data_IF_761725520633
#
_entry.id   IF_761725520633
#
_cell.length_a   1.000
_cell.length_b   1.000
_cell.length_c   1.000
_cell.angle_alpha   90.00
_cell.angle_beta   90.00
_cell.angle_gamma   90.00
#
_symmetry.space_group_name_H-M   'P 1'
#
loop_
_entity.id
_entity.type
_entity.pdbx_description
1 polymer ?
#
# COMPACT_ATOMS: atom_id res chain seq x y z
N UNK A 1 -9.69 21.50 20.73
CA UNK A 1 -9.20 20.94 19.72
C UNK A 1 -8.66 21.98 18.02
N UNK A 2 -7.64 21.96 17.87
CA UNK A 2 -7.73 23.02 17.08
C UNK A 2 -7.93 22.53 15.56
N UNK A 3 -8.82 23.61 14.83
CA UNK A 3 -9.48 23.43 13.07
C UNK A 3 -7.75 22.84 12.71
N UNK A 4 -8.17 22.31 11.19
CA UNK A 4 -7.76 22.04 10.76
C UNK A 4 -7.67 22.85 9.25
N UNK A 5 -7.21 23.73 8.88
CA UNK A 5 -7.89 24.88 7.78
C UNK A 5 -7.27 23.84 6.63
N UNK A 6 -7.56 24.17 5.57
CA UNK A 6 -8.08 23.50 3.85
C UNK A 6 -7.74 24.96 3.27
N UNK A 7 -7.81 25.83 3.68
CA UNK A 7 -8.92 27.39 2.74
C UNK A 7 -7.83 27.33 1.56
N UNK A 8 -6.41 27.40 2.27
CA UNK A 8 -5.33 27.65 1.03
C UNK A 8 -5.26 26.34 -0.03
N UNK A 9 -5.94 25.27 0.35
CA UNK A 9 -6.11 24.62 -0.97
C UNK A 9 -7.01 24.97 -2.26
N UNK A 10 -8.27 25.11 -1.34
CA UNK A 10 -8.96 25.65 -2.46
C UNK A 10 -9.31 27.07 -3.01
N UNK A 11 -7.85 27.95 -2.38
CA UNK A 11 -7.81 29.35 -2.98
C UNK A 11 -7.18 28.37 -4.10
N UNK A 12 -6.33 27.31 -3.91
CA UNK A 12 -4.93 27.05 -5.10
C UNK A 12 -6.02 26.20 -5.93
N UNK A 13 -7.29 25.97 -6.50
CA UNK A 13 -8.39 25.22 -6.96
C UNK A 13 -8.29 24.01 -6.88
N UNK A 14 -8.30 23.49 -5.26
CA UNK A 14 -8.96 22.42 -5.17
C UNK A 14 -10.51 21.62 -5.61
N UNK A 15 -11.06 22.16 -5.89
CA UNK A 15 -12.27 21.88 -6.63
C UNK A 15 -12.50 22.17 -7.95
N UNK A 16 -11.43 22.77 -8.93
CA UNK A 16 -11.63 22.66 -10.22
C UNK A 16 -11.40 21.18 -10.53
N UNK A 17 -12.67 21.15 -11.48
CA UNK A 17 -13.10 19.98 -12.56
C UNK A 17 -12.34 19.65 -13.56
N UNK A 18 -10.84 20.42 -13.87
CA UNK A 18 -9.58 20.28 -15.26
C UNK A 18 -8.91 19.33 -14.50
N UNK A 19 -9.03 17.99 -15.11
CA UNK A 19 -8.29 17.16 -14.79
C UNK A 19 -6.47 17.27 -15.27
N UNK A 20 -6.09 18.27 -16.07
CA UNK A 20 -4.83 19.25 -15.80
C UNK A 20 -4.83 20.31 -15.04
N UNK A 21 -5.00 20.42 -14.87
CA UNK A 21 -5.22 22.02 -13.46
C UNK A 21 -3.94 21.07 -12.84
N UNK A 22 -2.98 21.42 -12.13
CA UNK A 22 -2.08 21.04 -11.52
C UNK A 22 -1.78 21.97 -9.97
N UNK A 23 -1.83 21.61 -9.05
CA UNK A 23 -1.71 21.97 -7.93
C UNK A 23 -0.72 21.44 -7.16
N UNK A 24 0.38 22.58 -7.27
CA UNK A 24 2.12 21.58 -7.01
C UNK A 24 1.94 20.91 -5.65
N UNK A 25 2.15 19.83 -5.63
CA UNK A 25 3.27 18.88 -4.50
C UNK A 25 1.92 17.78 -4.45
N UNK A 26 0.84 18.21 -5.10
CA UNK A 26 -0.71 17.14 -4.89
C UNK A 26 -1.14 16.32 -6.26
N UNK A 27 -1.62 14.98 -6.07
CA UNK A 27 -1.40 14.09 -6.89
C UNK A 27 -3.04 14.00 -6.79
N UNK A 28 -3.80 14.72 -7.82
CA UNK A 28 -5.37 14.77 -8.10
C UNK A 28 -5.71 13.14 -9.07
N UNK A 29 -6.84 12.80 -8.67
CA UNK A 29 -7.07 11.33 -9.34
C UNK A 29 -9.03 11.65 -9.34
N UNK A 30 -9.37 11.84 -10.37
CA UNK A 30 -10.90 11.57 -10.62
C UNK A 30 -11.37 10.25 -10.99
N UNK A 31 -13.05 9.36 -10.77
CA UNK A 31 -12.88 8.20 -10.46
C UNK A 31 -14.86 8.40 -10.26
N UNK A 32 -15.56 8.23 -11.72
CA UNK A 32 -17.02 8.02 -11.85
C UNK A 32 -17.10 6.31 -11.46
N UNK A 33 -17.79 6.55 -10.32
CA UNK A 33 -18.77 5.29 -9.98
C UNK A 33 -20.02 5.08 -10.89
N UNK A 34 -19.57 3.45 -11.36
CA UNK A 34 -20.72 2.79 -12.58
C UNK A 34 -22.22 2.59 -11.82
N UNK A 35 -21.64 2.33 -10.52
CA UNK A 35 -23.14 1.98 -9.37
C UNK A 35 -23.98 2.95 -9.13
N UNK A 36 -23.49 3.84 -8.86
CA UNK A 36 -24.16 5.54 -8.16
C UNK A 36 -23.70 6.85 -9.73
N UNK A 37 -23.30 6.84 -10.58
CA UNK A 37 -22.88 7.81 -11.55
C UNK A 37 -22.71 9.22 -11.06
N UNK A 38 -22.04 9.24 -9.59
CA UNK A 38 -21.26 10.19 -8.67
C UNK A 38 -19.55 10.17 -9.40
N UNK A 39 -19.53 11.63 -9.46
CA UNK A 39 -18.09 11.38 -9.68
C UNK A 39 -17.43 12.05 -8.37
N UNK A 40 -16.03 11.67 -8.41
CA UNK A 40 -15.50 12.14 -7.14
C UNK A 40 -13.74 12.68 -7.39
N UNK A 41 -13.30 13.75 -6.75
CA UNK A 41 -11.99 13.60 -6.73
C UNK A 41 -11.06 12.92 -5.62
N UNK A 42 -10.10 11.97 -5.51
CA UNK A 42 -9.28 12.00 -4.68
C UNK A 42 -8.16 12.64 -4.86
N UNK A 43 -7.66 13.79 -3.93
CA UNK A 43 -6.51 14.09 -3.52
C UNK A 43 -5.33 13.81 -2.50
N UNK A 44 -4.25 13.51 -2.98
CA UNK A 44 -3.45 13.13 -2.14
C UNK A 44 -1.72 14.13 -2.48
N UNK A 45 -0.79 14.09 -1.34
CA UNK A 45 0.11 14.77 -1.19
C UNK A 45 1.06 13.76 -2.59
N UNK A 46 1.99 14.22 -3.21
CA UNK A 46 3.01 13.58 -4.01
C UNK A 46 3.96 13.19 -2.69
N UNK A 47 4.29 12.31 -2.76
CA UNK A 47 5.35 11.44 -1.75
C UNK A 47 6.53 12.02 -2.80
N UNK A 48 7.16 11.82 -3.78
CA UNK A 48 8.46 12.14 -4.52
C UNK A 48 8.69 13.40 -4.10
N UNK A 49 7.95 14.83 -4.36
CA UNK A 49 7.91 15.74 -4.64
C UNK A 49 7.97 16.68 -3.11
N UNK A 50 7.30 16.29 -2.31
CA UNK A 50 7.05 16.89 -1.28
C UNK A 50 8.30 16.55 0.13
N UNK A 51 8.60 17.80 0.33
CA UNK A 51 10.13 17.83 1.56
C UNK A 51 9.41 17.67 3.24
N UNK A 52 10.44 17.48 4.22
CA UNK A 52 9.75 17.33 4.97
C UNK A 52 9.45 18.47 5.70
N UNK A 53 9.26 19.42 5.79
CA UNK A 53 9.12 21.21 6.19
C UNK A 53 7.91 21.41 5.49
N UNK A 54 7.52 20.38 4.65
CA UNK A 54 5.99 20.44 4.03
C UNK A 54 5.28 19.80 4.90
N UNK A 55 5.61 18.89 6.14
CA UNK A 55 4.75 17.90 6.31
C UNK A 55 3.34 18.00 7.03
N UNK A 56 3.70 19.38 7.67
CA UNK A 56 2.27 19.88 8.24
C UNK A 56 1.57 20.98 7.96
N UNK A 57 2.02 21.25 6.02
CA UNK A 57 0.96 21.87 5.38
C UNK A 57 0.38 20.87 4.42
N UNK A 58 1.39 20.63 3.37
CA UNK A 58 0.96 19.76 2.41
C UNK A 58 0.49 18.08 2.45
N UNK A 59 1.11 17.88 3.94
CA UNK A 59 1.05 16.39 4.72
C UNK A 59 0.03 16.59 5.11
N UNK A 60 -1.16 17.75 5.46
CA UNK A 60 -2.39 17.48 5.49
C UNK A 60 -3.46 16.29 4.29
N UNK A 61 -2.69 17.17 3.35
CA UNK A 61 -3.05 16.17 1.63
C UNK A 61 -3.16 15.12 1.85
N UNK A 62 -3.07 13.71 3.04
CA UNK A 62 -2.84 12.76 2.83
C UNK A 62 -3.82 11.55 2.23
N UNK A 63 -4.80 11.82 2.44
CA UNK A 63 -6.16 11.62 1.70
C UNK A 63 -7.35 12.63 1.64
N UNK A 64 -8.07 13.03 0.74
CA UNK A 64 -8.99 14.31 0.87
C UNK A 64 -10.00 13.60 -0.18
N UNK A 65 -11.19 13.40 0.18
CA UNK A 65 -12.03 13.49 -1.44
C UNK A 65 -13.03 14.21 -1.08
N UNK A 66 -13.59 14.78 -2.23
CA UNK A 66 -14.70 15.18 -2.57
C UNK A 66 -15.68 15.19 -3.38
N UNK A 67 -16.90 15.46 -3.51
CA UNK A 67 -18.06 15.17 -4.99
C UNK A 67 -17.57 16.10 -5.66
N UNK A 68 -17.57 15.78 -7.30
CA UNK A 68 -17.68 16.56 -8.36
C UNK A 68 -18.44 17.61 -8.46
N UNK A 69 -20.12 17.16 -8.13
CA UNK A 69 -20.89 18.10 -8.91
C UNK A 69 -21.13 18.94 -7.54
N UNK A 70 -20.97 18.85 -6.40
CA UNK A 70 -21.55 19.79 -5.82
C UNK A 70 -20.51 20.34 -4.82
N UNK A 71 -19.25 19.65 -5.06
CA UNK A 71 -17.69 20.20 -4.61
C UNK A 71 -17.76 20.14 -2.93
N UNK A 72 -18.29 19.04 -2.52
CA UNK A 72 -18.64 18.91 -1.29
C UNK A 72 -17.38 17.86 -0.50
N UNK A 73 -16.67 18.15 0.24
CA UNK A 73 -15.78 17.59 0.84
C UNK A 73 -16.31 16.05 1.79
N UNK A 74 -15.75 14.64 1.28
CA UNK A 74 -16.73 14.16 2.22
C UNK A 74 -15.55 12.78 2.55
N UNK A 75 -14.83 12.94 2.35
CA UNK A 75 -13.77 12.16 3.35
C UNK A 75 -12.21 13.21 3.55
N UNK A 76 -11.81 13.26 4.62
CA UNK A 76 -10.37 13.14 5.39
C UNK A 76 -9.64 12.57 6.20
N UNK A 77 -8.05 11.95 5.63
CA UNK A 77 -7.71 11.04 6.53
C UNK A 77 -6.98 11.59 7.24
N UNK A 78 -6.62 10.79 8.38
CA UNK A 78 -5.06 11.45 9.78
C UNK A 78 -4.41 11.95 8.74
N UNK A 79 -3.99 13.13 8.67
CA UNK A 79 -2.39 13.98 8.02
C UNK A 79 -0.80 12.96 8.72
N UNK A 80 0.10 13.20 7.48
CA UNK A 80 1.05 12.13 7.41
C UNK A 80 1.80 12.80 8.50
N UNK A 81 2.19 12.01 9.53
CA UNK A 81 3.00 11.88 10.91
C UNK A 81 4.87 12.05 10.24
N UNK A 82 5.04 13.14 10.98
CA UNK A 82 6.44 13.11 10.64
C UNK A 82 7.07 12.34 11.51
N UNK A 83 8.04 11.78 10.85
CA UNK A 83 9.39 10.94 11.58
C UNK A 83 9.75 11.46 13.30
N UNK A 84 9.91 11.01 14.19
CA UNK A 84 9.89 11.53 15.59
C UNK A 84 11.57 11.85 15.26
N UNK A 85 12.26 12.61 15.47
CA UNK A 85 13.28 13.10 16.40
C UNK A 85 13.62 14.01 17.46
N UNK A 86 14.66 13.91 18.47
CA UNK A 86 14.40 14.52 19.24
C UNK A 86 14.61 15.95 19.69
N UNK A 87 14.55 16.75 18.16
CA UNK A 87 14.86 17.75 17.43
C UNK A 87 13.54 18.38 17.38
N UNK A 88 12.30 17.45 16.61
CA UNK A 88 11.54 17.56 15.98
C UNK A 88 10.46 17.61 17.68
N UNK A 89 10.90 16.94 18.61
CA UNK A 89 9.96 16.61 19.47
C UNK A 89 9.94 17.81 20.74
N UNK A 90 10.96 18.29 20.69
CA UNK A 90 11.76 19.61 21.59
C UNK A 90 11.07 20.96 21.29
N UNK A 91 10.49 21.08 20.18
CA UNK A 91 9.69 22.06 19.41
C UNK A 91 8.16 21.83 20.21
N UNK A 92 7.61 21.00 20.42
CA UNK A 92 6.21 20.28 20.97
C UNK A 92 6.37 20.76 22.31
N UNK A 93 5.21 21.46 23.11
CA UNK A 93 5.04 21.75 24.44
C UNK A 93 4.65 20.22 24.70
N UNK A 94 5.07 19.70 25.88
CA UNK A 94 4.73 18.56 26.63
C UNK A 94 3.52 18.48 27.04
N UNK A 95 2.67 19.75 26.93
CA UNK A 95 1.04 19.50 27.71
C UNK A 95 0.44 18.96 26.42
N UNK A 96 -0.27 17.59 26.60
CA UNK A 96 -1.29 17.24 25.99
C UNK A 96 -1.04 16.50 24.58
N UNK A 97 0.29 15.49 25.18
CA UNK A 97 0.52 14.84 23.96
C UNK A 97 0.63 12.97 24.67
N UNK A 98 -0.11 12.41 23.67
CA UNK A 98 -0.43 11.29 23.94
C UNK A 98 -0.09 10.19 23.27
N UNK A 99 0.66 8.93 24.01
CA UNK A 99 1.12 8.29 23.30
C UNK A 99 0.49 7.05 22.82
N UNK A 100 0.14 6.72 21.66
CA UNK A 100 -0.87 5.55 21.25
C UNK A 100 0.00 4.44 20.33
N UNK A 101 -0.69 3.42 19.94
CA UNK A 101 -0.09 2.11 19.64
C UNK A 101 -0.11 2.63 17.62
N UNK A 102 0.51 2.55 17.25
CA UNK A 102 0.98 2.50 15.40
C UNK A 102 0.41 1.41 14.85
N UNK A 103 -0.75 1.49 14.75
CA UNK A 103 -1.95 -0.28 13.95
C UNK A 103 -0.69 -0.34 12.50
N UNK A 104 -1.18 -1.53 12.40
CA UNK A 104 -0.24 -2.31 11.25
C UNK A 104 -1.69 -2.61 10.36
N UNK A 105 -1.58 -2.06 9.30
CA UNK A 105 -2.65 -2.34 8.18
C UNK A 105 -3.22 -1.67 7.11
N UNK A 106 -4.13 -1.78 6.64
CA UNK A 106 -4.65 -0.64 5.00
C UNK A 106 -5.69 0.27 5.91
N UNK A 107 -5.52 1.93 5.75
CA UNK A 107 -6.16 2.94 5.95
C UNK A 107 -7.53 2.56 5.34
N UNK A 108 -8.65 2.27 5.75
CA UNK A 108 -10.00 2.66 4.83
C UNK A 108 -10.85 4.23 5.22
N UNK A 109 -11.11 4.67 4.76
CA UNK A 109 -11.86 5.76 5.72
C UNK A 109 -13.61 5.54 4.74
N UNK A 110 -14.72 5.44 5.98
CA UNK A 110 -15.97 5.67 5.67
C UNK A 110 -16.74 7.02 5.67
N UNK A 111 -17.30 7.55 4.91
CA UNK A 111 -18.08 8.67 4.78
C UNK A 111 -19.74 8.20 4.21
N UNK A 112 -20.49 9.38 4.15
CA UNK A 112 -21.77 9.66 4.05
C UNK A 112 -21.76 10.45 2.74
N UNK A 113 -22.24 10.03 1.61
CA UNK A 113 -22.36 10.90 0.30
C UNK A 113 -24.04 11.06 0.30
N UNK A 114 -24.57 12.04 0.51
CA UNK A 114 -26.25 12.49 0.34
C UNK A 114 -26.71 12.71 -1.50
N UNK A 115 -25.42 12.28 -2.36
CA UNK A 115 -26.36 12.56 -3.80
C UNK A 115 -26.23 11.22 -4.33
N UNK A 116 -25.81 10.06 -3.42
CA UNK A 116 -26.27 8.47 -3.98
C UNK A 116 -27.87 8.46 -3.95
N UNK A 117 -28.52 7.55 -4.74
CA UNK A 117 -29.56 7.57 -4.73
C UNK A 117 -30.65 8.51 -4.44
N UNK A 118 -31.64 8.28 -3.82
CA UNK A 118 -32.73 9.01 -3.14
C UNK A 118 -32.77 9.85 -1.83
N UNK A 119 -31.81 9.11 -1.01
CA UNK A 119 -30.99 9.24 0.20
C UNK A 119 -30.42 9.33 0.58
N UNK A 120 -29.32 8.96 -0.31
CA UNK A 120 -27.69 9.16 0.13
C UNK A 120 -27.42 7.36 0.21
N UNK A 121 -26.09 7.38 0.22
CA UNK A 121 -25.50 5.90 0.60
C UNK A 121 -23.93 6.10 1.30
N UNK A 122 -23.77 5.35 1.75
CA UNK A 122 -22.09 4.65 2.61
C UNK A 122 -21.58 4.47 1.56
N UNK A 123 -20.24 5.33 1.40
CA UNK A 123 -18.89 4.86 0.86
C UNK A 123 -17.50 4.38 1.34
N UNK A 124 -17.18 3.57 0.59
CA UNK A 124 -15.68 3.65 1.47
C UNK A 124 -14.58 3.92 0.77
N UNK A 125 -13.45 4.39 0.86
CA UNK A 125 -12.16 4.86 0.07
C UNK A 125 -11.11 4.85 0.53
N UNK A 126 -9.92 4.07 -0.39
CA UNK A 126 -8.31 3.92 0.08
C UNK A 126 -8.02 4.92 -0.39
N UNK A 127 -7.10 5.06 0.28
CA UNK A 127 -5.79 6.50 0.05
C UNK A 127 -5.83 6.62 -1.56
N UNK A 128 -5.86 6.39 -2.29
CA UNK A 128 -6.48 6.76 -3.43
C UNK A 128 -7.12 6.46 -4.80
N UNK A 129 -8.67 5.71 -4.42
CA UNK A 129 -9.36 4.43 -4.98
C UNK A 129 -10.72 4.89 -4.36
N UNK A 130 -12.02 5.33 -4.57
CA UNK A 130 -12.95 5.61 -3.69
C UNK A 130 -13.24 4.29 -4.33
N UNK A 131 -14.51 3.46 -3.71
CA UNK A 131 -14.99 2.36 -3.27
C UNK A 131 -14.15 1.66 -3.15
N UNK A 132 -12.69 1.80 -3.26
CA UNK A 132 -11.83 0.38 -2.99
C UNK A 132 -11.49 -0.67 -3.31
N UNK A 133 -11.97 -0.18 -4.81
CA UNK A 133 -12.03 -1.78 -5.67
C UNK A 133 -10.83 -2.06 -6.55
N UNK A 134 -9.86 -1.88 -5.85
CA UNK A 134 -8.42 -2.59 -6.12
C UNK A 134 -7.87 -3.13 -4.57
N UNK A 135 -6.63 -3.45 -5.24
CA UNK A 135 -5.50 -4.37 -3.75
C UNK A 135 -4.63 -4.07 -4.45
N UNK A 136 -3.61 -3.88 -3.20
CA UNK A 136 -2.03 -4.24 -3.43
C UNK A 136 -1.24 -5.28 -4.09
N UNK A 137 -1.94 -6.80 -3.32
CA UNK A 137 -1.39 -7.72 -4.04
C UNK A 137 -2.17 -8.63 -5.19
N UNK A 138 -1.91 -8.02 -6.13
CA UNK A 138 -2.32 -8.57 -7.55
C UNK A 138 -1.81 -9.84 -7.80
N UNK A 139 -2.51 -10.70 -7.58
CA UNK A 139 -2.49 -12.28 -8.21
C UNK A 139 -4.32 -12.65 -8.40
N UNK A 140 -3.87 -13.70 -9.29
CA UNK A 140 -5.15 -14.44 -9.77
C UNK A 140 -6.27 -14.77 -8.40
N UNK A 141 -7.18 -14.33 -8.72
CA UNK A 141 -7.90 -14.35 -7.15
C UNK A 141 -8.26 -13.71 -6.05
N UNK A 142 -6.97 -12.20 -6.27
CA UNK A 142 -6.81 -11.57 -5.32
C UNK A 142 -8.04 -10.87 -4.86
N UNK A 143 -8.41 -10.64 -2.84
CA UNK A 143 -9.33 -9.90 -3.01
C UNK A 143 -8.81 -8.26 -3.28
N UNK A 144 -10.19 -7.29 -3.32
CA UNK A 144 -10.22 -5.70 -3.34
C UNK A 144 -10.08 -5.39 -1.98
N UNK A 145 -9.97 -4.35 -1.60
CA UNK A 145 -9.81 -3.57 -0.39
C UNK A 145 -11.07 -3.34 0.07
N UNK A 146 -12.43 -3.12 -0.46
CA UNK A 146 -13.53 -2.94 -0.57
C UNK A 146 -14.13 -4.85 0.16
N UNK A 147 -13.51 -5.93 -1.16
CA UNK A 147 -14.31 -7.19 -0.25
C UNK A 147 -13.75 -7.48 0.66
N UNK A 148 -12.19 -7.17 1.39
CA UNK A 148 -11.59 -7.65 2.84
C UNK A 148 -12.31 -6.27 3.74
N UNK A 149 -12.55 -5.15 3.15
CA UNK A 149 -13.35 -4.39 4.33
C UNK A 149 -14.31 -5.05 4.78
N UNK A 150 -15.99 -4.63 3.76
CA UNK A 150 -17.12 -5.44 3.99
C UNK A 150 -16.81 -6.80 4.58
N UNK A 151 -16.25 -8.04 4.46
CA UNK A 151 -15.52 -8.99 5.19
C UNK A 151 -15.14 -9.09 6.44
N UNK A 152 -14.19 -7.72 7.11
CA UNK A 152 -14.28 -7.24 7.90
C UNK A 152 -15.17 -6.36 8.92
N UNK A 153 -16.02 -6.00 8.32
CA UNK A 153 -17.56 -5.45 8.78
C UNK A 153 -18.39 -6.46 9.39
N UNK A 154 -18.45 -7.57 8.72
CA UNK A 154 -18.91 -8.68 9.10
C UNK A 154 -18.84 -9.55 9.94
N UNK A 155 -17.16 -9.64 10.33
CA UNK A 155 -16.66 -10.35 11.24
C UNK A 155 -16.29 -9.95 12.84
N UNK A 156 -16.65 -8.31 12.36
CA UNK A 156 -16.89 -7.51 13.60
C UNK A 156 -18.20 -6.98 14.18
N UNK A 157 -19.07 -7.40 13.43
CA UNK A 157 -20.27 -7.22 13.50
C UNK A 157 -20.62 -5.42 13.68
N UNK A 158 -19.94 -4.88 12.50
CA UNK A 158 -19.98 -3.14 11.91
C UNK A 158 -20.86 -3.26 11.35
N UNK A 159 -22.51 -2.63 11.53
CA UNK A 159 -23.54 -2.33 10.79
C UNK A 159 -22.74 -0.49 10.85
N UNK A 160 -23.14 0.40 9.63
CA UNK A 160 -22.64 1.20 9.33
C UNK A 160 -24.09 2.02 9.60
N UNK A 161 -25.13 1.65 9.98
CA UNK A 161 -26.40 2.55 10.92
C UNK A 161 -25.87 2.89 12.69
N UNK A 162 -24.87 1.97 13.29
CA UNK A 162 -24.36 2.39 13.99
C UNK A 162 -23.41 4.00 13.93
N UNK A 163 -22.76 4.29 12.40
CA UNK A 163 -22.22 5.61 12.09
C UNK A 163 -22.68 6.44 12.09
N UNK A 164 -22.67 8.07 12.97
CA UNK A 164 -23.59 9.04 11.97
C UNK A 164 -23.22 9.73 11.06
N UNK A 165 -23.73 10.08 10.16
CA UNK A 165 -23.83 10.79 8.86
C UNK A 165 -23.27 11.95 9.24
N UNK A 166 -23.87 13.22 9.88
CA UNK A 166 -23.79 14.30 10.02
C UNK A 166 -23.41 14.50 11.66
N UNK A 167 -22.59 15.78 12.14
CA UNK A 167 -23.03 16.57 13.78
C UNK A 167 -24.02 17.21 13.67
N UNK A 168 -24.48 17.40 15.16
CA UNK A 168 -25.54 18.03 15.19
C UNK A 168 -25.90 19.34 14.39
N UNK A 169 -24.43 20.00 14.28
CA UNK A 169 -24.64 21.39 13.74
C UNK A 169 -24.82 21.29 12.08
N UNK A 170 -24.84 20.31 11.70
CA UNK A 170 -24.82 19.75 10.43
C UNK A 170 -23.44 19.66 9.00
N UNK A 171 -22.55 19.63 9.78
CA UNK A 171 -21.17 19.15 9.51
C UNK A 171 -20.80 17.79 9.35
N UNK A 172 -20.14 17.28 8.51
CA UNK A 172 -20.30 16.17 8.00
C UNK A 172 -19.03 15.14 8.61
N UNK A 173 -19.23 13.93 8.91
CA UNK A 173 -18.43 13.16 10.03
C UNK A 173 -17.83 12.15 8.87
N UNK A 174 -17.09 11.84 8.86
CA UNK A 174 -16.18 10.69 8.47
C UNK A 174 -15.05 9.83 9.19
N UNK A 175 -14.70 8.23 9.05
CA UNK A 175 -14.33 7.43 10.01
C UNK A 175 -13.24 7.17 9.45
N UNK A 176 -11.97 7.07 9.51
CA UNK A 176 -10.98 6.13 9.23
C UNK A 176 -10.42 4.78 10.09
N UNK A 177 -10.92 4.07 9.19
CA UNK A 177 -10.30 2.53 10.04
C UNK A 177 -9.08 1.98 9.66
N UNK A 178 -8.82 1.33 9.97
CA UNK A 178 -7.14 0.55 9.48
C UNK A 178 -7.90 -0.90 9.62
N UNK A 179 -7.72 -1.49 8.35
CA UNK A 179 -8.05 -2.68 7.80
C UNK A 179 -7.01 -3.89 8.22
N UNK A 180 -6.99 -5.15 9.30
CA UNK A 180 -6.32 -6.19 9.30
C UNK A 180 -6.60 -7.21 8.80
N UNK A 181 -6.21 -7.40 7.89
CA UNK A 181 -6.81 -9.00 6.91
C UNK A 181 -5.76 -9.65 6.82
N UNK A 182 -6.15 -11.59 6.82
CA UNK A 182 -4.76 -12.69 6.51
C UNK A 182 -4.88 -12.06 5.15
N UNK A 183 -5.46 -11.91 4.53
CA UNK A 183 -4.82 -11.76 2.69
C UNK A 183 -4.41 -10.56 2.49
N UNK A 184 -4.39 -9.87 3.50
CA UNK A 184 -3.55 -8.48 2.89
C UNK A 184 -2.90 -8.04 4.04
N UNK A 185 -1.68 -9.20 4.58
CA UNK A 185 -0.86 -8.84 5.28
C UNK A 185 0.05 -8.06 5.17
N UNK A 186 0.91 -6.99 5.62
CA UNK A 186 1.69 -6.15 5.76
C UNK A 186 3.11 -6.89 6.42
N UNK A 187 3.13 -6.71 7.92
CA UNK A 187 3.97 -7.33 8.54
C UNK A 187 3.49 -8.46 9.29
N UNK A 188 2.11 -7.96 10.66
CA UNK A 188 1.89 -8.94 11.28
C UNK A 188 0.71 -9.66 10.55
N UNK A 189 0.70 -11.08 11.36
CA UNK A 189 -0.13 -12.15 11.08
C UNK A 189 -1.29 -12.56 11.87
N UNK A 190 -2.55 -11.57 11.00
CA UNK A 190 -3.75 -11.97 11.28
C UNK A 190 -4.47 -13.35 11.30
N UNK A 191 -5.40 -13.87 12.49
CA UNK A 191 -6.03 -14.78 12.15
C UNK A 191 -7.36 -14.89 11.46
N UNK A 192 -7.71 -13.96 12.11
CA UNK A 192 -9.12 -13.50 11.49
C UNK A 192 -9.20 -11.54 10.85
N UNK A 193 -10.19 -11.32 10.27
CA UNK A 193 -10.30 -10.23 10.11
C UNK A 193 -10.52 -9.01 10.76
N UNK A 194 -9.77 -7.78 10.91
CA UNK A 194 -10.64 -6.83 11.87
C UNK A 194 -10.76 -5.72 11.66
N UNK A 195 -11.08 -4.34 11.80
CA UNK A 195 -10.92 -3.34 11.91
C UNK A 195 -10.72 -2.85 13.20
N UNK A 196 -9.84 -1.52 12.94
CA UNK A 196 -9.38 -0.78 14.36
C UNK A 196 -9.86 0.95 13.76
N UNK A 197 -10.73 1.34 14.80
CA UNK A 197 -11.50 2.77 14.41
C UNK A 197 -10.32 3.56 14.58
N UNK A 198 -8.97 4.63 13.85
CA UNK A 198 -8.62 5.36 14.12
C UNK A 198 -8.55 6.34 14.95
N UNK A 199 -9.56 7.00 13.57
CA UNK A 199 -9.64 8.42 13.78
C UNK A 199 -11.14 9.01 13.26
N UNK A 200 -11.95 9.94 14.13
CA UNK A 200 -12.87 10.04 12.91
C UNK A 200 -12.69 11.91 12.73
N UNK A 201 -13.39 12.50 12.11
CA UNK A 201 -13.32 13.63 11.54
C UNK A 201 -14.57 14.82 11.11
N UNK A 202 -14.59 15.78 11.87
CA UNK A 202 -16.05 16.49 11.61
C UNK A 202 -15.40 17.38 10.64
N UNK A 203 -16.07 17.40 9.18
CA UNK A 203 -15.74 18.24 8.37
C UNK A 203 -17.02 19.14 8.35
N UNK A 204 -16.24 20.95 8.55
CA UNK A 204 -17.09 21.97 8.13
C UNK A 204 -16.63 23.04 7.60
N UNK A 205 -17.72 22.58 6.20
CA UNK A 205 -17.64 22.99 5.02
C UNK A 205 -18.68 24.53 4.93
N UNK A 206 -18.10 25.67 4.50
CA UNK A 206 -19.43 27.19 3.80
C UNK A 206 -18.78 26.84 2.39
N UNK A 207 -19.38 28.17 2.11
CA UNK A 207 -18.68 29.07 0.64
C UNK A 207 -17.96 29.34 0.99
N UNK A 208 -16.90 30.17 2.03
CA UNK A 208 -15.75 30.90 2.63
C UNK A 208 -14.59 30.17 2.88
N UNK A 209 -15.35 28.95 3.61
CA UNK A 209 -14.37 28.04 4.57
C UNK A 209 -14.38 26.71 4.74
N UNK A 210 -13.40 25.88 4.39
CA UNK A 210 -13.18 24.35 5.02
C UNK A 210 -12.64 24.02 6.09
N UNK A 211 -12.99 23.99 7.17
CA UNK A 211 -11.54 23.71 8.28
C UNK A 211 -12.40 21.56 8.69
N UNK A 212 -11.64 21.26 8.70
CA UNK A 212 -11.73 19.75 9.68
C UNK A 212 -11.30 19.55 10.84
N UNK A 213 -12.26 19.10 11.84
CA UNK A 213 -11.68 18.47 13.40
C UNK A 213 -11.66 17.47 13.79
N UNK A 214 -10.71 17.06 14.27
CA UNK A 214 -10.67 15.94 15.00
C UNK A 214 -11.89 15.75 16.06
N UNK A 215 -13.11 14.64 15.76
CA UNK A 215 -13.55 14.12 16.65
C UNK A 215 -13.63 13.22 17.46
N UNK A 216 -14.22 13.74 18.61
CA UNK A 216 -14.46 12.12 19.71
C UNK A 216 -16.22 12.29 20.12
N UNK A 217 -16.54 11.16 19.97
CA UNK A 217 -17.64 10.81 20.03
C UNK A 217 -17.82 9.42 21.40
N UNK A 218 -18.08 9.77 22.49
CA UNK A 218 -17.63 8.88 23.79
C UNK A 218 -19.02 8.16 23.34
N UNK A 219 -20.35 8.87 23.03
CA UNK A 219 -21.29 7.74 22.73
C UNK A 219 -21.00 7.20 21.55
N UNK A 220 -20.61 7.37 20.25
CA UNK A 220 -20.23 6.01 19.77
C UNK A 220 -19.36 4.99 20.21
N UNK A 221 -18.45 5.67 20.87
CA UNK A 221 -17.19 4.88 21.44
C UNK A 221 -17.90 3.92 22.22
N UNK A 222 -18.51 3.83 22.94
CA UNK A 222 -19.16 2.84 23.75
C UNK A 222 -20.30 2.06 22.87
N UNK A 223 -21.07 2.50 22.22
CA UNK A 223 -21.92 2.09 21.48
C UNK A 223 -20.98 0.66 20.31
N UNK A 224 -20.19 0.92 19.68
CA UNK A 224 -19.61 0.55 18.96
C UNK A 224 -18.66 -1.03 19.99
N UNK A 225 -18.63 -0.25 21.07
CA UNK A 225 -17.87 -1.06 22.28
C UNK A 225 -18.90 -2.39 22.66
N UNK A 226 -19.95 -1.74 22.51
CA UNK A 226 -21.14 -2.46 23.31
C UNK A 226 -21.89 -3.60 22.31
N UNK A 227 -21.96 -2.94 20.71
CA UNK A 227 -22.01 -3.66 19.85
C UNK A 227 -21.42 -4.77 18.75
N UNK A 228 -20.51 -4.33 18.88
CA UNK A 228 -19.28 -4.76 17.77
C UNK A 228 -17.43 -5.41 18.76
N UNK A 229 -17.02 -6.00 17.91
CA UNK A 229 -15.50 -6.56 18.53
C UNK A 229 -14.72 -4.88 17.62
N UNK A 230 -14.85 -3.78 16.62
CA UNK A 230 -14.27 -2.85 16.73
C UNK A 230 -13.63 -2.32 17.29
N UNK A 231 -12.12 -2.54 17.26
CA UNK A 231 -10.41 -2.25 18.27
C UNK A 231 -10.76 -0.79 17.89
N UNK A 232 -10.21 0.07 19.13
CA UNK A 232 -9.73 1.44 19.02
C UNK A 232 -7.72 1.26 19.31
N UNK A 233 -7.04 2.04 19.00
CA UNK A 233 -5.37 1.69 18.82
C UNK A 233 -5.48 2.21 20.56
N UNK A 234 -4.40 1.18 21.32
CA UNK A 234 -4.92 1.31 22.68
C UNK A 234 -3.89 2.40 22.82
N UNK A 235 -4.01 3.25 24.11
CA UNK A 235 -3.51 4.64 24.60
C UNK A 235 -2.24 3.73 25.58
N UNK A 236 -0.95 3.96 25.34
CA UNK A 236 -0.44 3.57 26.17
C UNK A 236 -0.30 4.65 27.46
N UNK A 237 0.17 5.99 27.20
CA UNK A 237 0.19 6.92 28.14
C UNK A 237 -0.36 8.54 27.74
N UNK A 238 -0.65 9.41 28.64
CA UNK A 238 -1.42 10.49 28.22
C UNK A 238 -0.83 11.66 29.07
N UNK A 239 -0.61 12.99 28.31
CA UNK A 239 0.58 14.06 29.42
C UNK A 239 1.66 13.50 29.47
N UNK A 240 2.38 13.20 28.67
CA UNK A 240 3.97 12.49 27.97
C UNK A 240 4.45 13.85 28.65
N UNK A 241 5.68 13.19 29.60
CA UNK A 241 6.90 13.81 30.08
C UNK A 241 8.28 13.54 29.50
N UNK A 242 8.74 14.63 29.68
CA UNK A 242 10.13 14.17 28.54
C UNK A 242 10.54 12.67 29.14
N UNK A 243 10.68 12.97 30.83
CA UNK A 243 11.38 11.64 31.79
C UNK A 243 10.86 10.55 30.82
N UNK A 244 9.44 10.26 30.51
CA UNK A 244 8.64 8.65 29.88
C UNK A 244 9.22 8.37 28.34
N UNK A 245 9.72 9.50 27.83
CA UNK A 245 9.77 9.28 26.12
C UNK A 245 10.67 7.81 25.94
N UNK A 246 11.64 7.77 27.01
CA UNK A 246 12.86 6.44 26.82
C UNK A 246 11.98 5.19 27.02
N UNK A 247 11.67 5.48 28.05
CA UNK A 247 11.17 4.45 28.59
C UNK A 247 10.01 3.58 27.47
N UNK A 248 9.04 4.72 26.85
CA UNK A 248 8.14 4.23 25.75
C UNK A 248 9.05 3.68 24.39
N UNK A 249 9.99 4.47 24.31
CA UNK A 249 11.34 4.21 22.88
C UNK A 249 11.44 2.74 23.38
N UNK A 250 12.02 2.28 24.37
CA UNK A 250 12.55 1.28 24.86
C UNK A 250 11.52 0.25 25.37
N UNK A 251 10.25 0.25 25.00
CA UNK A 251 9.56 -0.41 25.33
C UNK A 251 8.73 -0.74 23.93
N UNK A 252 8.50 -0.08 23.11
CA UNK A 252 7.33 -0.25 21.72
C UNK A 252 8.40 0.19 20.80
N UNK A 253 9.53 1.03 20.96
CA UNK A 253 9.88 0.92 19.35
C UNK A 253 11.75 0.65 19.22
N UNK A 254 12.14 -0.48 20.43
CA UNK A 254 13.42 -0.78 20.12
C UNK A 254 13.74 -2.00 19.61
N UNK A 255 15.19 -2.61 19.59
CA UNK A 255 15.84 -3.88 18.92
C UNK A 255 15.43 -4.97 19.77
N UNK A 256 14.57 -4.71 21.19
CA UNK A 256 14.25 -5.91 21.83
C UNK A 256 12.47 -6.01 21.87
N UNK A 257 11.87 -4.75 20.90
CA UNK A 257 10.61 -5.18 20.76
C UNK A 257 10.24 -5.84 20.03
N UNK A 258 9.12 -6.60 19.69
CA UNK A 258 8.98 -7.86 19.04
C UNK A 258 8.18 -7.59 17.31
N UNK A 259 8.58 -7.69 16.65
CA UNK A 259 8.11 -6.97 14.94
C UNK A 259 6.47 -7.19 15.04
N UNK A 260 5.93 -7.63 16.11
CA UNK A 260 4.69 -7.70 15.82
C UNK A 260 3.77 -6.25 16.80
N UNK A 261 4.98 -5.41 17.23
CA UNK A 261 4.60 -4.47 17.87
C UNK A 261 5.17 -2.81 16.05
N UNK A 262 4.38 -2.56 15.55
CA UNK A 262 4.65 -1.56 14.62
C UNK A 262 5.84 -0.46 15.39
N UNK A 263 5.31 -0.09 16.74
CA UNK A 263 5.91 1.43 17.07
C UNK A 263 4.65 2.14 17.66
N UNK A 264 5.53 3.29 17.79
CA UNK A 264 3.86 4.18 18.75
C UNK A 264 3.83 5.43 17.57
N UNK A 265 2.88 6.36 17.63
CA UNK A 265 2.36 7.30 17.86
C UNK A 265 2.15 8.45 18.92
N UNK A 266 3.21 9.58 18.90
CA UNK A 266 2.18 10.83 19.41
C UNK A 266 1.77 11.25 18.89
N UNK A 267 0.58 12.28 19.51
CA UNK A 267 -0.68 12.90 19.16
C UNK A 267 -0.29 14.18 20.29
N UNK A 268 -0.31 15.19 19.16
CA UNK A 268 -0.56 16.39 20.53
C UNK A 268 -1.78 16.77 19.93
N UNK A 269 -2.90 16.50 20.89
CA UNK A 269 -3.91 16.79 21.45
C UNK A 269 -4.70 18.17 21.61
N UNK A 270 -3.34 19.03 20.94
CA UNK A 270 -3.74 20.84 21.35
C UNK A 270 -3.80 21.38 19.55
N UNK A 271 -2.59 21.04 19.16
CA UNK A 271 -2.09 21.12 17.71
C UNK A 271 -2.58 20.23 16.76
N UNK A 272 -2.97 19.09 16.83
CA UNK A 272 -3.06 18.05 15.76
C UNK A 272 -1.96 17.39 14.86
N UNK A 273 -0.60 18.15 15.95
CA UNK A 273 0.58 17.44 15.08
C UNK A 273 0.67 15.85 15.69
N UNK A 274 0.76 14.79 14.68
CA UNK A 274 1.55 13.76 14.93
C UNK A 274 3.01 13.68 14.42
N UNK A 275 3.65 12.54 15.55
CA UNK A 275 5.27 12.09 14.89
C UNK A 275 4.74 10.50 15.32
N UNK A 276 5.66 9.49 14.70
CA UNK A 276 5.76 8.32 15.01
C UNK A 276 6.62 7.84 15.00
N UNK A 277 7.28 6.94 15.96
CA UNK A 277 8.30 6.07 15.74
C UNK A 277 8.09 4.51 15.20
N UNK A 278 9.07 4.17 14.59
CA UNK A 278 8.64 2.21 13.96
C UNK A 278 9.66 1.56 15.05
N UNK A 279 9.10 0.42 15.26
CA UNK A 279 10.18 -0.21 16.13
C UNK A 279 11.09 -0.97 14.39
N UNK A 280 12.40 -1.13 14.94
CA UNK A 280 13.25 -1.31 13.73
C UNK A 280 13.15 -2.81 13.58
N UNK A 281 12.76 -3.94 14.24
CA UNK A 281 12.47 -5.02 14.39
C UNK A 281 11.28 -5.03 13.43
N UNK A 282 10.29 -4.46 13.29
CA UNK A 282 9.09 -4.19 12.68
C UNK A 282 9.36 -3.90 11.12
N UNK A 283 10.51 -2.69 10.89
CA UNK A 283 10.88 -1.82 10.04
C UNK A 283 12.00 -3.23 8.75
N UNK A 284 12.57 -4.21 9.56
CA UNK A 284 13.46 -4.79 9.33
C UNK A 284 12.57 -6.00 8.17
N UNK A 285 11.72 -6.91 8.52
CA UNK A 285 10.29 -7.61 8.33
C UNK A 285 9.69 -6.98 6.94
N UNK A 286 9.43 -5.57 7.10
CA UNK A 286 8.90 -4.45 6.46
C UNK A 286 9.29 -4.70 5.41
N UNK A 287 10.60 -4.20 5.20
CA UNK A 287 11.81 -4.43 4.04
C UNK A 287 12.16 -5.47 3.23
N UNK A 288 11.90 -6.46 3.90
CA UNK A 288 12.07 -8.01 3.75
C UNK A 288 11.33 -8.05 2.60
N UNK A 289 9.85 -7.85 3.16
CA UNK A 289 8.61 -8.28 2.47
C UNK A 289 8.55 -7.44 1.16
N UNK A 290 8.83 -5.85 1.37
CA UNK A 290 9.21 -5.64 0.11
C UNK A 290 8.10 -4.38 -0.40
N UNK A 291 7.92 -3.93 -1.39
CA UNK A 291 6.40 -2.33 -1.86
C UNK A 291 6.44 -4.11 -3.20
N UNK A 292 7.25 -5.25 -3.13
CA UNK A 292 6.40 -5.34 -4.59
C UNK A 292 5.03 -5.92 -4.95
N UNK A 293 4.06 -5.52 -5.92
CA UNK A 293 2.59 -5.92 -5.17
C UNK A 293 2.83 -7.84 -6.43
N UNK A 294 3.51 -8.02 -7.27
CA UNK A 294 3.55 -9.03 -8.18
C UNK A 294 4.57 -10.08 -7.26
N UNK A 295 4.25 -11.24 -6.46
CA UNK A 295 4.99 -12.25 -5.45
C UNK A 295 5.88 -12.88 -6.81
N UNK A 296 6.01 -12.93 -7.63
CA UNK A 296 6.90 -13.79 -8.59
C UNK A 296 8.16 -12.77 -8.94
N UNK A 297 7.95 -11.34 -8.87
CA UNK A 297 8.59 -10.62 -9.01
C UNK A 297 9.66 -10.86 -7.68
N UNK A 298 9.14 -10.15 -6.77
CA UNK A 298 9.69 -10.34 -5.10
C UNK A 298 10.49 -11.33 -5.14
N UNK A 299 9.94 -13.15 -5.53
CA UNK A 299 10.83 -13.99 -4.93
C UNK A 299 12.28 -14.04 -5.34
N UNK A 300 12.20 -13.66 -7.08
CA UNK A 300 13.00 -13.67 -8.10
C UNK A 300 14.28 -12.69 -7.53
N UNK A 301 13.48 -11.40 -7.31
CA UNK A 301 14.36 -10.22 -6.18
C UNK A 301 15.13 -11.26 -5.17
N UNK A 302 14.35 -11.41 -4.24
CA UNK A 302 14.66 -12.14 -2.78
C UNK A 302 16.08 -13.49 -3.13
N UNK A 303 15.81 -14.01 -4.54
CA UNK A 303 16.55 -15.38 -4.77
C UNK A 303 18.15 -14.55 -4.91
N UNK A 304 18.16 -13.59 -5.85
CA UNK A 304 19.25 -12.72 -6.14
C UNK A 304 20.29 -12.31 -4.89
N UNK A 305 19.16 -12.14 -4.00
CA UNK A 305 19.88 -11.26 -2.54
C UNK A 305 20.08 -12.47 -1.55
N UNK A 306 20.07 -13.84 -2.36
CA UNK A 306 19.83 -15.01 -1.54
C UNK A 306 19.26 -14.58 0.35
N UNK A 307 18.29 -14.25 0.23
CA UNK A 307 17.04 -14.24 1.57
C UNK A 307 15.97 -14.63 1.04
N UNK A 308 15.75 -15.60 0.74
CA UNK A 308 14.28 -16.49 0.40
C UNK A 308 14.23 -17.67 1.52
N UNK A 309 15.35 -17.64 2.09
CA UNK A 309 15.24 -18.65 3.35
C UNK A 309 15.08 -18.01 4.61
N UNK A 310 15.36 -16.54 4.67
CA UNK A 310 15.06 -16.05 5.94
C UNK A 310 13.15 -14.56 5.55
N UNK A 311 12.96 -14.63 4.26
CA UNK A 311 11.82 -14.45 3.93
C UNK A 311 10.64 -15.04 4.44
N UNK A 312 10.75 -16.78 4.10
CA UNK A 312 9.74 -17.52 4.32
C UNK A 312 9.83 -17.94 5.95
N UNK A 313 11.14 -17.84 6.62
CA UNK A 313 11.10 -17.75 8.39
C UNK A 313 9.64 -16.90 8.86
N UNK A 314 9.38 -15.94 8.01
CA UNK A 314 8.48 -14.75 7.97
C UNK A 314 7.41 -14.72 7.49
N UNK A 315 7.10 -15.23 6.52
CA UNK A 315 6.43 -15.32 5.15
C UNK A 315 5.82 -16.31 4.76
N UNK A 316 5.21 -17.86 5.63
CA UNK A 316 5.64 -18.87 5.01
C UNK A 316 4.49 -19.26 4.11
N UNK A 317 3.29 -18.76 4.34
CA UNK A 317 1.88 -18.86 3.08
C UNK A 317 2.48 -18.49 1.98
N UNK A 318 3.90 -17.91 1.64
CA UNK A 318 4.07 -17.77 0.12
C UNK A 318 4.89 -18.99 -0.24
N UNK A 319 5.34 -19.97 0.77
CA UNK A 319 6.27 -20.82 0.21
C UNK A 319 5.45 -21.71 -0.75
N UNK A 320 4.38 -22.28 -1.24
CA UNK A 320 3.55 -22.51 -1.97
C UNK A 320 4.22 -21.92 -3.78
N UNK A 321 3.82 -20.61 -3.53
CA UNK A 321 4.41 -20.10 -4.47
C UNK A 321 5.74 -19.38 -4.88
N UNK A 322 6.39 -19.52 -4.01
CA UNK A 322 8.03 -19.34 -4.35
C UNK A 322 8.73 -20.85 -4.95
N UNK A 323 7.95 -22.20 -4.41
CA UNK A 323 7.71 -23.21 -5.06
C UNK A 323 7.57 -23.55 -6.60
N UNK A 324 6.98 -22.95 -6.69
CA UNK A 324 6.55 -23.24 -8.34
C UNK A 324 7.30 -22.15 -9.00
N UNK A 325 7.19 -20.62 -8.31
CA UNK A 325 8.11 -20.10 -9.69
C UNK A 325 9.70 -20.64 -9.32
N UNK A 326 10.21 -21.44 -8.24
CA UNK A 326 11.32 -22.08 -8.45
C UNK A 326 11.48 -23.11 -9.42
N UNK A 327 10.50 -23.88 -9.70
CA UNK A 327 10.66 -24.62 -10.54
C UNK A 327 10.27 -24.03 -12.08
N UNK A 328 9.92 -23.49 -11.89
CA UNK A 328 9.46 -22.19 -13.82
C UNK A 328 10.75 -21.98 -13.97
N UNK A 329 11.62 -21.22 -13.02
CA UNK A 329 12.88 -21.06 -13.02
C UNK A 329 13.79 -21.85 -13.60
N UNK A 330 14.09 -23.03 -13.09
CA UNK A 330 14.48 -24.04 -12.94
C UNK A 330 14.51 -24.56 -14.54
N UNK A 331 12.73 -25.27 -14.79
CA UNK A 331 12.60 -25.48 -16.12
C UNK A 331 13.20 -24.70 -17.77
N UNK A 332 13.14 -23.80 -17.08
CA UNK A 332 13.24 -22.47 -18.07
C UNK A 332 14.81 -22.57 -18.33
N UNK A 333 15.47 -22.50 -17.17
CA UNK A 333 17.34 -23.02 -17.45
C UNK A 333 17.48 -23.75 -18.10
N UNK A 334 17.08 -25.28 -17.79
CA UNK A 334 17.45 -26.08 -18.44
C UNK A 334 16.93 -26.33 -19.78
N UNK A 335 15.85 -25.94 -20.31
CA UNK A 335 15.11 -25.61 -21.42
C UNK A 335 16.65 -24.63 -22.40
N UNK A 336 17.03 -23.77 -21.69
CA UNK A 336 17.85 -22.62 -22.16
C UNK A 336 19.10 -23.09 -22.82
N UNK A 337 19.53 -24.11 -21.63
CA UNK A 337 20.95 -25.07 -21.89
C UNK A 337 20.25 -26.31 -23.15
N UNK A 338 19.55 -26.36 -23.18
CA UNK A 338 19.27 -27.62 -23.69
C UNK A 338 19.30 -27.27 -25.33
N UNK A 339 18.10 -26.25 -25.93
CA UNK A 339 18.20 -25.65 -26.97
C UNK A 339 19.66 -24.40 -27.20
N UNK A 340 20.38 -24.18 -26.42
CA UNK A 340 21.64 -24.01 -26.65
C UNK A 340 22.59 -25.14 -27.17
N UNK A 341 22.45 -26.50 -26.82
CA UNK A 341 23.69 -27.36 -27.05
C UNK A 341 23.12 -28.13 -28.88
N UNK A 342 21.86 -27.94 -28.57
CA UNK A 342 21.02 -28.26 -29.93
C UNK A 342 21.27 -27.35 -31.33
N UNK A 343 21.65 -26.18 -30.80
CA UNK A 343 21.35 -25.09 -32.23
C UNK A 343 23.11 -25.20 -32.18
N UNK A 344 23.77 -24.87 -31.13
CA UNK A 344 25.32 -24.36 -31.26
C UNK A 344 26.46 -25.84 -31.52
N UNK A 345 26.09 -26.51 -30.66
CA UNK A 345 26.70 -27.58 -30.60
C UNK A 345 26.43 -28.86 -31.66
N UNK A 346 25.30 -28.94 -31.54
CA UNK A 346 24.56 -29.97 -32.47
C UNK A 346 24.30 -30.35 -33.59
N UNK A 347 24.24 -28.65 -34.32
CA UNK A 347 23.68 -27.76 -35.15
C UNK A 347 22.16 -28.00 -35.69
N UNK A 348 21.16 -29.25 -34.67
CA UNK A 348 20.05 -29.63 -34.85
C UNK A 348 19.48 -28.36 -36.33
N UNK A 349 19.32 -27.15 -36.27
CA UNK A 349 18.68 -25.74 -36.50
C UNK A 349 19.04 -24.33 -36.49
N UNK A 350 18.81 -24.08 -37.45
CA UNK A 350 19.40 -22.54 -37.04
C UNK A 350 18.98 -21.85 -35.82
N UNK A 351 19.38 -20.48 -35.33
CA UNK A 351 18.89 -19.86 -33.94
C UNK A 351 17.40 -19.60 -34.63
N UNK A 352 17.15 -18.73 -35.92
CA UNK A 352 15.90 -18.10 -35.71
C UNK A 352 14.49 -19.58 -35.46
N UNK A 353 14.89 -20.93 -35.47
CA UNK A 353 13.70 -21.46 -35.86
C UNK A 353 13.36 -21.70 -34.20
N UNK A 354 14.35 -21.84 -33.11
CA UNK A 354 14.00 -21.99 -32.03
C UNK A 354 13.08 -20.83 -31.29
N UNK A 355 11.99 -21.26 -29.75
CA UNK A 355 11.24 -19.94 -29.68
C UNK A 355 11.95 -18.70 -29.16
N UNK A 356 10.81 -17.71 -29.19
CA UNK A 356 11.97 -16.42 -29.26
C UNK A 356 12.42 -16.29 -28.15
N UNK A 357 11.78 -16.14 -26.63
CA UNK A 357 12.18 -16.73 -25.78
C UNK A 357 13.62 -17.00 -25.31
N UNK A 358 14.23 -17.82 -26.03
CA UNK A 358 15.29 -18.03 -25.69
C UNK A 358 16.51 -17.63 -26.78
N UNK A 359 16.18 -17.30 -27.93
CA UNK A 359 17.03 -17.03 -28.65
C UNK A 359 18.20 -15.43 -28.58
N UNK A 360 17.67 -14.88 -27.74
CA UNK A 360 18.64 -13.79 -27.15
C UNK A 360 19.52 -14.55 -26.31
N UNK A 361 19.26 -14.90 -25.10
CA UNK A 361 19.88 -15.72 -24.13
C UNK A 361 20.68 -16.76 -24.44
N UNK A 362 20.60 -17.91 -26.11
CA UNK A 362 21.58 -18.61 -26.75
C UNK A 362 22.94 -17.87 -27.08
N UNK A 363 22.30 -16.77 -28.05
CA UNK A 363 23.04 -15.81 -28.52
C UNK A 363 24.26 -14.98 -27.77
N UNK A 364 23.71 -14.59 -26.29
CA UNK A 364 23.99 -13.85 -25.46
C UNK A 364 25.67 -14.95 -25.00
N UNK A 365 24.99 -16.20 -24.57
CA UNK A 365 25.60 -17.06 -24.14
C UNK A 365 26.87 -17.34 -25.35
N UNK A 366 26.63 -17.82 -26.31
CA UNK A 366 27.08 -18.04 -27.06
C UNK A 366 28.55 -16.84 -27.70
N UNK A 367 28.06 -15.85 -27.59
CA UNK A 367 29.13 -14.23 -27.56
C UNK A 367 30.02 -14.93 -26.29
N UNK A 368 29.54 -15.33 -24.96
CA UNK A 368 30.32 -15.55 -23.76
C UNK A 368 31.16 -16.42 -24.09
N UNK A 369 31.10 -17.49 -24.60
CA UNK A 369 31.84 -18.45 -25.28
C UNK A 369 32.98 -18.44 -26.05
N UNK A 370 32.52 -17.56 -27.43
CA UNK A 370 33.64 -16.64 -28.34
C UNK A 370 34.34 -16.32 -27.84
N UNK A 371 34.24 -15.10 -26.85
CA UNK A 371 35.08 -13.79 -26.15
C UNK A 371 35.64 -14.32 -24.82
N UNK A 372 35.24 -14.94 -24.14
CA UNK A 372 36.28 -15.75 -22.71
C UNK A 372 36.33 -17.05 -22.70
N UNK A 373 35.97 -18.03 -23.41
CA UNK A 373 35.63 -19.35 -23.04
C UNK A 373 36.51 -20.31 -23.97
N UNK A 374 36.86 -20.07 -25.51
CA UNK A 374 37.36 -20.76 -26.81
C UNK A 374 38.82 -20.59 -25.91
N UNK A 375 39.62 -19.50 -25.77
CA UNK A 375 41.22 -19.47 -25.38
C UNK A 375 41.80 -20.15 -24.55
N UNK A 376 40.11 -20.14 -23.20
CA UNK A 376 40.93 -20.90 -21.98
C UNK A 376 40.25 -22.63 -21.99
N UNK A 377 40.34 -23.45 -23.91
CA UNK A 377 39.92 -24.20 -23.59
C UNK A 377 38.38 -25.07 -22.99
N UNK A 378 37.66 -24.15 -22.65
CA UNK A 378 36.34 -24.29 -21.92
C UNK A 378 34.88 -24.39 -22.53
N UNK A 379 33.97 -25.43 -22.28
CA UNK A 379 32.85 -25.17 -22.94
C UNK A 379 31.70 -24.89 -22.53
N UNK A 380 30.39 -24.60 -23.15
CA UNK A 380 29.45 -23.74 -22.06
C UNK A 380 28.92 -25.01 -21.54
N UNK A 381 28.90 -25.28 -20.15
CA UNK A 381 27.97 -26.23 -19.29
C UNK A 381 26.66 -25.84 -18.66
N UNK A 382 26.15 -26.62 -18.01
CA UNK A 382 24.94 -26.19 -17.08
C UNK A 382 25.20 -25.19 -15.68
N UNK A 383 26.26 -25.54 -15.95
CA UNK A 383 26.69 -24.44 -14.36
C UNK A 383 27.34 -22.70 -14.81
N UNK A 384 27.27 -22.81 -16.17
CA UNK A 384 27.25 -21.13 -17.06
C UNK A 384 26.14 -20.38 -17.35
N UNK A 385 25.26 -21.89 -17.38
CA UNK A 385 23.68 -21.32 -17.88
C UNK A 385 23.27 -20.72 -17.17
N UNK A 386 22.88 -21.44 -15.83
CA UNK A 386 22.61 -21.20 -14.10
C UNK A 386 22.99 -19.85 -13.74
N UNK A 387 24.46 -19.58 -13.82
CA UNK A 387 24.58 -18.16 -13.24
C UNK A 387 24.95 -17.53 -14.25
N UNK A 388 24.55 -17.41 -15.80
CA UNK A 388 24.21 -16.73 -16.23
C UNK A 388 22.21 -15.82 -16.22
N UNK A 389 21.66 -17.05 -16.04
CA UNK A 389 19.97 -17.13 -15.50
C UNK A 389 19.98 -16.02 -14.58
N UNK A 390 20.88 -16.44 -13.35
CA UNK A 390 20.91 -15.99 -11.84
C UNK A 390 21.03 -14.26 -12.00
N UNK A 391 22.32 -14.32 -13.13
CA UNK A 391 22.61 -13.00 -13.30
C UNK A 391 22.11 -11.88 -14.02
N UNK A 392 20.56 -12.31 -14.66
CA UNK A 392 19.72 -11.58 -15.67
C UNK A 392 18.73 -10.58 -14.49
N UNK A 393 18.92 -9.61 -14.74
CA UNK A 393 17.66 -8.74 -13.61
C UNK A 393 16.18 -9.48 -13.41
N UNK A 394 15.73 -9.63 -12.01
CA UNK A 394 14.06 -10.20 -12.19
C UNK A 394 13.22 -9.74 -13.24
N UNK A 395 13.27 -9.10 -13.78
CA UNK A 395 12.38 -8.65 -15.13
C UNK A 395 12.22 -8.92 -16.09
N UNK A 396 13.98 -9.62 -16.33
CA UNK A 396 14.14 -10.02 -17.37
C UNK A 396 13.92 -11.66 -17.50
N UNK A 397 13.99 -12.21 -16.52
CA UNK A 397 13.79 -13.82 -15.64
C UNK A 397 12.64 -13.92 -15.61
N UNK A 398 11.87 -12.70 -15.47
CA UNK A 398 9.79 -12.79 -15.14
C UNK A 398 9.37 -12.93 -16.67
N UNK A 399 10.15 -11.63 -17.67
CA UNK A 399 9.40 -11.59 -19.14
C UNK A 399 9.88 -13.15 -19.75
N UNK A 400 10.76 -14.34 -19.56
CA UNK A 400 11.65 -14.75 -20.08
C UNK A 400 10.69 -16.24 -19.86
N UNK A 401 10.09 -16.56 -18.47
CA UNK A 401 9.55 -17.63 -17.78
C UNK A 401 7.73 -17.11 -18.18
N UNK A 402 7.33 -16.14 -18.24
CA UNK A 402 6.44 -16.19 -18.60
C UNK A 402 5.68 -15.39 -20.11
N UNK A 403 6.95 -15.85 -20.76
CA UNK A 403 6.38 -15.62 -22.28
C UNK A 403 4.94 -15.92 -23.00
N UNK A 404 5.49 -17.08 -23.07
CA UNK A 404 3.81 -18.23 -23.60
C UNK A 404 3.12 -17.35 -23.00
N UNK A 405 2.25 -17.03 -21.94
CA UNK A 405 1.35 -16.00 -21.56
C UNK A 405 0.71 -14.97 -22.04
N UNK A 406 2.33 -14.15 -22.40
CA UNK A 406 1.77 -12.85 -23.18
C UNK A 406 1.79 -13.21 -24.98
N UNK A 407 2.18 -13.99 -25.38
CA UNK A 407 1.88 -14.58 -26.88
C UNK A 407 0.15 -14.63 -26.45
N UNK A 408 -0.35 -15.74 -25.97
CA UNK A 408 -1.85 -15.84 -26.12
C UNK A 408 -2.74 -14.64 -25.76
N UNK A 409 -2.47 -13.67 -25.22
CA UNK A 409 -3.10 -12.27 -25.02
C UNK A 409 -2.53 -11.52 -26.28
N UNK A 410 -1.75 -11.91 -26.79
CA UNK A 410 -1.45 -10.95 -28.26
C UNK A 410 -2.18 -11.70 -29.05
N UNK A 411 -2.23 -12.79 -29.67
CA UNK A 411 -2.70 -13.40 -30.37
C UNK A 411 -4.90 -13.58 -30.29
N UNK A 412 -5.52 -13.53 -28.89
CA UNK A 412 -6.32 -13.22 -28.75
C UNK A 412 -7.08 -11.87 -28.62
N UNK A 413 -5.95 -10.67 -28.87
CA UNK A 413 -6.72 -9.20 -29.44
C UNK A 413 -6.18 -9.29 -30.35
N UNK A 414 -5.37 -9.91 -31.28
CA UNK A 414 -5.40 -9.67 -33.21
C UNK A 414 -6.63 -10.15 -33.69
N UNK A 415 -7.11 -11.43 -32.99
CA UNK A 415 -8.63 -11.60 -33.52
C UNK A 415 -9.67 -10.83 -32.74
N UNK A 416 -9.62 -9.91 -32.18
CA UNK A 416 -10.62 -9.11 -31.56
C UNK A 416 -10.67 -8.18 -33.09
N UNK A 417 -10.23 -7.92 -33.50
CA UNK A 417 -9.69 -6.79 -34.30
C UNK A 417 -10.26 -6.83 -36.02
N UNK A 418 -10.18 -8.53 -35.92
CA UNK A 418 -10.56 -8.79 -37.02
C UNK A 418 -12.11 -9.51 -37.67
N UNK A 419 -13.16 -8.98 -36.48
CA UNK A 419 -14.32 -8.86 -36.29
C UNK A 419 -14.96 -7.58 -36.28
#
# INVERSE_FOLDING_TARGET
>A
MSEIDLHSFVEAGLFDNNPDHNIPKLCRKFFTSKKTNQTYCTVRYDKLSMTKEEYLSVGLMRSVVFNTNNKQVLSFAPPKSIDYTSESFGDWKCDNIQAEEYVDGTMINVFWDELIGESGDWQITSRSCVEANVGFYLHTGSKTFRYMFLEACNEVSLEFDYLKKTHEDGSRLCYSFVLQHPDNRIVVPYNKANLVLVKVYKICQTTDNLTVVPYEDISLKTLLQEKTSVKFPEVYKTNIQHSDIQDLLDTYASKNTPYNVQGLVFSNLTNNNRAKIRNPIYEEVRRLKGNQPKIQYRYLTLRQQNKVSEYLKMFPEDGKAFSVFRSQLHNYTKGLYQNYVNCYIKKKKPLKEYPYQFRTHMFTIHRKYLDELVDAKKSINMSIVIEYVNNLHPSQQMFAINYHMRKRTMDSIDVSVTE
#
